data_IF_405859959586
#
_entry.id   IF_405859959586
#
_cell.length_a   1.000
_cell.length_b   1.000
_cell.length_c   1.000
_cell.angle_alpha   90.00
_cell.angle_beta   90.00
_cell.angle_gamma   90.00
#
_symmetry.space_group_name_H-M   'P 1'
#
loop_
_entity.id
_entity.type
_entity.pdbx_description
1 polymer ?
#
# COMPACT_ATOMS: atom_id res chain seq x y z
N UNK A 1 -6.05 14.07 -6.18
CA UNK A 1 -6.30 13.80 -5.20
C UNK A 1 -5.22 12.91 -4.45
N UNK A 2 -4.61 13.20 -3.30
CA UNK A 2 -3.37 12.74 -3.00
C UNK A 2 -3.83 12.34 -1.29
N UNK A 3 -3.41 10.75 -1.31
CA UNK A 3 -3.58 9.82 0.11
C UNK A 3 -2.46 8.88 0.26
N UNK A 4 -1.92 9.16 1.51
CA UNK A 4 -0.99 8.36 1.91
C UNK A 4 -1.65 7.10 3.30
N UNK A 5 -1.06 6.28 3.29
CA UNK A 5 -1.11 5.43 4.30
C UNK A 5 -0.04 4.28 4.33
N UNK A 6 0.14 4.34 5.88
CA UNK A 6 1.33 3.28 5.93
C UNK A 6 0.93 1.87 6.69
N UNK A 7 1.51 0.80 6.14
CA UNK A 7 1.08 -0.74 6.70
C UNK A 7 2.35 -1.18 7.27
N UNK A 8 2.39 -1.77 8.48
CA UNK A 8 3.06 -2.60 9.33
C UNK A 8 3.07 -4.22 8.53
N UNK A 9 4.20 -5.12 9.54
CA UNK A 9 3.93 -6.25 9.06
C UNK A 9 4.11 -6.77 7.57
N UNK A 10 4.05 -6.32 6.22
CA UNK A 10 3.98 -6.41 5.13
C UNK A 10 5.16 -5.90 4.19
N UNK A 11 5.80 -6.69 3.00
CA UNK A 11 6.60 -5.72 2.16
C UNK A 11 5.97 -5.01 0.94
N UNK A 12 7.13 -4.39 0.34
CA UNK A 12 6.32 -3.94 -0.76
C UNK A 12 5.98 -4.55 -1.86
N UNK A 13 6.69 -5.87 -1.85
CA UNK A 13 5.99 -6.78 -2.91
C UNK A 13 4.82 -7.56 -2.42
N UNK A 14 3.98 -7.85 -1.46
CA UNK A 14 2.91 -8.12 -0.72
C UNK A 14 2.12 -6.71 -1.37
N UNK A 15 2.31 -5.57 -0.95
CA UNK A 15 1.73 -4.39 -0.95
C UNK A 15 1.30 -4.57 -2.68
N UNK A 16 2.38 -4.22 -3.64
CA UNK A 16 2.16 -4.44 -5.10
C UNK A 16 1.02 -5.42 -5.52
N UNK A 17 1.07 -6.61 -4.94
CA UNK A 17 0.31 -7.27 -5.42
C UNK A 17 -1.00 -7.64 -4.80
N UNK A 18 -1.73 -6.69 -3.58
CA UNK A 18 -2.92 -6.61 -3.42
C UNK A 18 -3.19 -5.58 -4.18
N UNK A 19 -2.31 -4.34 -4.94
CA UNK A 19 -2.97 -3.66 -5.74
C UNK A 19 -3.00 -4.20 -6.95
N UNK A 20 -2.25 -5.12 -7.26
CA UNK A 20 -2.49 -5.33 -9.24
C UNK A 20 -4.06 -6.72 -8.65
N UNK A 21 -4.43 -7.49 -7.65
CA UNK A 21 -5.42 -7.75 -7.46
C UNK A 21 -7.04 -6.95 -7.24
N UNK A 22 -6.60 -5.81 -7.14
CA UNK A 22 -7.13 -4.69 -6.98
C UNK A 22 -8.00 -3.96 -8.52
N UNK A 23 -7.09 -4.46 -9.62
CA UNK A 23 -7.19 -3.99 -11.31
C UNK A 23 -5.80 -2.84 -11.38
N UNK A 24 -5.03 -2.72 -10.56
CA UNK A 24 -3.63 -2.25 -10.88
C UNK A 24 -2.58 -3.34 -11.78
N UNK A 25 -1.76 -2.41 -12.26
CA UNK A 25 -0.40 -2.86 -13.26
C UNK A 25 0.80 -2.41 -12.72
N UNK A 26 1.72 -2.59 -12.11
CA UNK A 26 3.18 -2.86 -11.76
C UNK A 26 3.38 -1.84 -12.71
N UNK A 27 4.08 -0.71 -12.59
CA UNK A 27 5.08 -0.14 -13.44
C UNK A 27 6.53 0.35 -13.21
N UNK A 28 7.63 -0.08 -13.44
CA UNK A 28 9.08 0.15 -12.64
C UNK A 28 8.32 -0.70 -11.24
N UNK A 29 9.45 -0.34 -10.57
CA UNK A 29 10.29 -0.96 -9.33
C UNK A 29 8.86 -1.18 -8.11
N UNK A 30 8.26 0.16 -7.53
CA UNK A 30 7.24 0.23 -6.79
C UNK A 30 6.27 1.22 -6.84
N UNK A 31 5.80 1.27 -8.43
CA UNK A 31 4.48 2.02 -8.71
C UNK A 31 3.54 0.82 -9.18
N UNK A 32 2.35 1.49 -8.87
CA UNK A 32 1.15 0.51 -9.74
C UNK A 32 0.13 1.50 -9.94
N UNK A 33 -0.33 1.39 -11.24
CA UNK A 33 -1.13 2.63 -11.84
C UNK A 33 -2.69 1.16 -12.00
N UNK A 34 -3.81 2.13 -12.20
CA UNK A 34 -4.93 1.21 -12.29
C UNK A 34 -6.06 2.70 -12.94
N UNK A 35 -7.37 2.61 -12.99
CA UNK A 35 -8.21 2.76 -13.58
C UNK A 35 -8.22 4.40 -13.08
N UNK A 36 -7.94 5.13 -13.61
CA UNK A 36 -8.21 6.56 -12.60
C UNK A 36 -7.63 6.83 -11.14
N UNK A 37 -6.30 6.03 -10.53
CA UNK A 37 -5.76 6.09 -9.43
C UNK A 37 -4.24 5.35 -9.87
N UNK A 38 -3.42 6.16 -9.36
CA UNK A 38 -1.84 5.49 -8.85
C UNK A 38 -1.47 5.59 -8.05
N UNK A 39 -0.88 4.11 -7.34
CA UNK A 39 0.46 4.22 -6.18
C UNK A 39 1.72 4.21 -6.03
N UNK A 40 2.25 5.04 -5.68
CA UNK A 40 3.99 5.02 -4.85
C UNK A 40 4.19 4.53 -3.59
N UNK A 41 5.07 3.13 -3.55
CA UNK A 41 5.30 2.65 -2.45
C UNK A 41 6.76 3.14 -2.33
N UNK A 42 7.14 3.04 -0.96
CA UNK A 42 8.35 2.43 -0.23
C UNK A 42 8.13 1.90 1.36
N UNK A 43 9.33 1.37 1.44
CA UNK A 43 9.62 0.48 2.74
C UNK A 43 10.94 0.77 3.10
N UNK A 44 10.45 0.92 4.88
CA UNK A 44 11.56 0.93 5.82
C UNK A 44 11.61 0.41 6.77
N UNK A 45 12.42 0.10 7.67
CA UNK A 45 12.29 -0.70 9.17
C UNK A 45 11.83 0.57 10.21
N UNK A 46 11.08 0.11 10.94
CA UNK A 46 10.70 0.55 11.95
C UNK A 46 10.56 0.17 13.28
N UNK A 47 11.23 0.61 14.38
CA UNK A 47 11.15 0.29 15.54
C UNK A 47 9.38 0.28 16.04
N UNK A 48 9.56 -1.05 16.81
CA UNK A 48 8.24 -1.44 17.43
C UNK A 48 8.20 -2.07 19.16
N UNK A 49 9.05 -0.75 19.94
CA UNK A 49 9.50 -1.11 21.08
C UNK A 49 10.83 -1.35 21.30
N UNK A 50 11.62 -2.26 22.12
CA UNK A 50 12.64 -1.36 22.95
C UNK A 50 13.94 -2.39 21.80
N UNK A 51 13.40 -3.43 21.17
CA UNK A 51 14.07 -4.13 20.42
C UNK A 51 13.77 -4.79 19.27
N UNK A 52 12.31 -4.84 18.90
CA UNK A 52 11.78 -5.10 17.55
C UNK A 52 11.68 -4.76 16.33
N UNK A 53 12.02 -4.61 15.75
CA UNK A 53 11.95 -3.96 13.83
C UNK A 53 10.86 -4.67 13.04
N UNK A 54 9.88 -4.03 12.31
CA UNK A 54 8.78 -4.40 11.08
C UNK A 54 9.14 -3.51 10.41
N UNK A 55 8.53 -4.03 8.94
CA UNK A 55 8.78 -3.63 8.02
C UNK A 55 7.71 -2.37 8.04
N UNK A 56 7.56 -1.20 7.89
CA UNK A 56 6.72 -0.14 7.14
C UNK A 56 6.64 -0.15 5.39
N UNK A 57 5.22 -0.13 5.38
CA UNK A 57 5.18 0.09 3.76
C UNK A 57 4.45 1.13 3.52
N UNK A 58 4.93 2.34 2.97
CA UNK A 58 4.10 4.10 2.74
C UNK A 58 4.06 3.61 1.46
N UNK A 59 2.21 3.87 1.36
CA UNK A 59 1.60 3.91 -0.24
C UNK A 59 0.88 5.44 0.02
N UNK A 60 1.60 6.30 -1.58
CA UNK A 60 1.02 7.29 -1.56
C UNK A 60 0.23 7.08 -3.13
N UNK A 61 -1.02 6.95 -3.12
CA UNK A 61 -2.37 6.96 -3.74
C UNK A 61 -2.51 8.79 -4.58
N UNK A 62 -2.71 8.32 -5.36
CA UNK A 62 -3.32 10.17 -6.45
C UNK A 62 -4.31 9.57 -7.02
N UNK A 63 -5.28 10.12 -7.72
CA UNK A 63 -6.53 9.50 -8.42
C UNK A 63 -7.67 10.77 -7.67
N UNK A 64 -8.93 9.84 -8.21
CA UNK A 64 -10.06 10.62 -8.07
C UNK A 64 -10.85 10.28 -6.67
N UNK A 65 -11.26 11.23 -5.99
CA UNK A 65 -11.19 10.59 -4.50
C UNK A 65 -12.67 9.28 -4.32
N UNK A 66 -13.51 9.38 -5.18
CA UNK A 66 -14.30 8.12 -5.44
C UNK A 66 -13.93 7.17 -5.73
N UNK A 67 -12.69 7.03 -6.26
CA UNK A 67 -12.14 5.90 -7.12
C UNK A 67 -11.14 5.42 -5.49
N UNK A 68 -10.56 6.39 -4.88
CA UNK A 68 -9.17 6.32 -4.06
C UNK A 68 -10.23 5.67 -2.45
N UNK A 69 -10.94 6.14 -2.04
CA UNK A 69 -11.72 6.01 -0.74
C UNK A 69 -11.95 4.25 -0.54
N UNK A 70 -12.93 3.92 -1.41
CA UNK A 70 -12.81 2.52 -1.74
C UNK A 70 -11.85 1.85 -2.07
N UNK A 71 -10.98 1.53 -2.73
CA UNK A 71 -9.84 1.50 -3.14
C UNK A 71 -9.00 1.40 -1.76
N UNK A 72 -8.66 2.19 -1.06
CA UNK A 72 -7.22 2.02 0.20
C UNK A 72 -8.42 1.39 1.70
N UNK A 73 -9.68 1.12 1.46
CA UNK A 73 -10.31 0.91 2.14
C UNK A 73 -10.30 -1.05 2.12
N UNK A 74 -10.37 -1.47 0.47
CA UNK A 74 -9.89 -2.51 0.19
C UNK A 74 -8.85 -3.44 0.27
N UNK A 75 -7.66 -2.20 0.07
CA UNK A 75 -6.30 -2.84 0.45
C UNK A 75 -6.07 -3.02 1.86
N UNK A 76 -6.56 -1.75 3.18
CA UNK A 76 -6.06 -1.82 4.40
C UNK A 76 -7.36 -3.35 4.91
N UNK A 77 -8.35 -3.56 4.95
CA UNK A 77 -8.62 -4.60 4.99
C UNK A 77 -8.32 -6.04 4.57
N UNK A 78 -7.47 -5.91 3.23
CA UNK A 78 -6.37 -6.94 2.90
C UNK A 78 -4.89 -7.10 3.91
N UNK A 79 -4.69 -5.95 3.70
CA UNK A 79 -3.26 -5.71 4.38
C UNK A 79 -3.16 -6.09 6.12
N UNK A 80 -4.30 -5.68 6.79
CA UNK A 80 -4.41 -5.87 8.05
C UNK A 80 -4.46 -7.65 8.41
N UNK A 81 -5.01 -8.05 7.63
CA UNK A 81 -5.66 -9.68 7.61
C UNK A 81 -4.66 -10.49 7.54
N UNK A 82 -3.70 -9.95 6.77
CA UNK A 82 -1.86 -10.18 6.39
C UNK A 82 -1.50 -10.37 7.48
N UNK A 83 -1.26 -9.12 8.23
CA UNK A 83 -0.71 -8.57 9.25
C UNK A 83 -0.87 -9.10 10.75
N UNK A 84 -1.97 -9.73 10.35
CA UNK A 84 -2.39 -10.39 12.36
C UNK A 84 -3.01 -9.52 13.10
#
# INVERSE_FOLDING_TARGET
>A
MERERSFRGISVRAAIGYLENLGGEQRGEATVEGDGWAATLSEEKVAIGPSLQLNEVTIQFDGDPETLEPLIEKFAQKAMRAGG
#
